data_IF_911744812710
#
_entry.id   IF_911744812710
#
_cell.length_a   1.000
_cell.length_b   1.000
_cell.length_c   1.000
_cell.angle_alpha   90.00
_cell.angle_beta   90.00
_cell.angle_gamma   90.00
#
_symmetry.space_group_name_H-M   'P 1'
#
loop_
_entity.id
_entity.type
_entity.pdbx_description
1 polymer ?
#
# COMPACT_ATOMS: atom_id res chain seq x y z
N UNK A 1 -9.03 2.42 86.51
CA UNK A 1 -8.44 1.72 85.45
C UNK A 1 -9.05 1.62 84.58
N UNK A 2 -8.72 2.55 82.81
CA UNK A 2 -9.20 2.51 81.77
C UNK A 2 -9.34 0.94 80.73
N UNK A 3 -10.31 1.02 80.07
CA UNK A 3 -10.19 0.08 78.87
C UNK A 3 -10.41 1.02 77.78
N UNK A 4 -10.72 1.84 76.91
CA UNK A 4 -11.26 2.36 75.86
C UNK A 4 -11.08 0.97 74.43
N UNK A 5 -11.97 0.77 74.02
CA UNK A 5 -12.53 -0.20 72.64
C UNK A 5 -12.08 0.61 71.78
N UNK A 6 -10.57 0.62 70.84
CA UNK A 6 -10.33 1.11 69.93
C UNK A 6 -10.91 0.30 69.19
N UNK A 7 -12.08 0.52 67.89
CA UNK A 7 -13.00 0.36 66.77
C UNK A 7 -12.12 0.80 65.16
N UNK A 8 -10.83 0.52 64.67
CA UNK A 8 -10.69 0.95 63.63
C UNK A 8 -11.84 0.88 62.59
N UNK A 9 -12.99 2.01 62.61
CA UNK A 9 -13.75 2.35 61.70
C UNK A 9 -13.45 2.24 59.94
N UNK A 10 -11.74 1.69 59.80
CA UNK A 10 -11.62 2.24 58.45
C UNK A 10 -11.04 0.86 57.31
N UNK A 11 -11.77 0.25 57.38
CA UNK A 11 -11.07 -0.86 56.43
C UNK A 11 -11.81 -1.27 55.03
N UNK A 12 -12.99 -0.15 54.21
CA UNK A 12 -13.58 -0.51 53.59
C UNK A 12 -13.35 0.28 51.80
N UNK A 13 -12.51 1.48 52.41
CA UNK A 13 -12.60 2.11 51.59
C UNK A 13 -11.27 2.39 50.57
N UNK A 14 -10.26 1.57 50.62
CA UNK A 14 -9.37 0.92 49.75
C UNK A 14 -9.81 0.35 48.15
N UNK A 15 -10.86 -0.62 48.05
CA UNK A 15 -11.16 -1.52 47.02
C UNK A 15 -11.95 -0.68 46.04
N UNK A 16 -12.19 0.67 45.56
CA UNK A 16 -13.13 0.74 44.56
C UNK A 16 -12.19 2.16 43.93
N UNK A 17 -10.46 1.72 43.42
CA UNK A 17 -9.49 2.22 42.82
C UNK A 17 -8.83 1.71 41.54
N UNK A 18 -9.18 0.45 41.86
CA UNK A 18 -8.68 -0.70 40.55
C UNK A 18 -9.08 -0.54 39.52
N UNK A 19 -9.71 -0.19 38.77
CA UNK A 19 -10.35 -0.50 37.02
C UNK A 19 -9.89 0.91 36.25
N UNK A 20 -8.90 1.33 36.46
CA UNK A 20 -8.14 2.59 35.68
C UNK A 20 -7.00 2.15 35.35
N UNK A 21 -5.78 1.34 35.83
CA UNK A 21 -4.52 0.89 35.01
C UNK A 21 -4.73 -0.35 33.70
N UNK A 22 -5.87 -0.57 33.23
CA UNK A 22 -6.05 -1.24 32.29
C UNK A 22 -5.67 -0.71 30.99
N UNK A 23 -5.56 0.40 30.77
CA UNK A 23 -5.76 1.19 29.38
C UNK A 23 -4.32 1.03 28.90
N UNK A 24 -3.35 0.59 28.89
CA UNK A 24 -1.76 1.07 28.78
C UNK A 24 -1.01 0.09 28.33
N UNK A 25 -1.84 -1.15 27.82
CA UNK A 25 -1.49 -2.52 26.93
C UNK A 25 -1.52 -2.88 25.45
N UNK A 26 -1.73 -1.25 24.62
CA UNK A 26 -1.82 -1.21 23.10
C UNK A 26 -0.26 -2.17 22.56
N UNK A 27 -0.19 -3.28 22.64
CA UNK A 27 0.67 -3.56 22.13
C UNK A 27 1.03 -3.35 20.08
N UNK A 28 1.61 -2.35 19.87
CA UNK A 28 1.76 -2.43 18.23
C UNK A 28 1.88 -2.91 17.62
N UNK A 29 2.29 -4.02 16.63
CA UNK A 29 3.21 -4.95 15.95
C UNK A 29 4.36 -3.80 15.44
N UNK A 30 5.60 -3.96 16.09
CA UNK A 30 6.85 -3.56 15.30
C UNK A 30 6.93 -3.99 13.77
N UNK A 31 6.64 -3.12 12.98
CA UNK A 31 6.71 -3.26 11.61
C UNK A 31 8.24 -2.69 11.22
N UNK A 32 8.88 -4.08 10.86
CA UNK A 32 10.21 -3.92 10.55
C UNK A 32 10.37 -2.58 9.04
N UNK A 33 11.32 -1.11 9.37
CA UNK A 33 10.78 -0.84 7.96
C UNK A 33 11.71 -1.41 7.04
N UNK A 34 11.06 -1.59 5.70
CA UNK A 34 11.50 -2.52 4.65
C UNK A 34 12.39 -1.51 4.11
N UNK A 35 13.49 -1.76 3.58
CA UNK A 35 14.61 -0.57 2.65
C UNK A 35 14.43 -0.89 1.61
N UNK A 36 13.95 -0.11 0.57
CA UNK A 36 13.79 0.24 -0.45
C UNK A 36 14.04 0.61 -1.80
N UNK A 37 15.27 0.63 -2.60
CA UNK A 37 16.01 1.18 -3.10
C UNK A 37 15.32 2.29 -4.14
N UNK A 38 16.11 3.30 -3.46
CA UNK A 38 15.42 4.47 -4.29
C UNK A 38 16.01 5.00 -5.80
N UNK A 39 15.37 5.09 -6.74
CA UNK A 39 15.31 5.09 -7.98
C UNK A 39 16.02 6.56 -8.58
N UNK A 40 16.87 7.43 -7.59
CA UNK A 40 17.21 8.45 -7.81
C UNK A 40 15.58 9.54 -8.86
N UNK A 41 16.09 10.68 -9.35
CA UNK A 41 15.81 11.63 -9.88
C UNK A 41 15.60 10.86 -11.84
N UNK A 42 14.37 10.59 -12.23
CA UNK A 42 14.62 10.36 -13.82
C UNK A 42 13.86 11.34 -14.67
N UNK A 43 14.59 11.54 -15.65
CA UNK A 43 13.83 12.53 -16.85
C UNK A 43 13.34 11.53 -18.29
N UNK A 44 11.46 12.01 -18.49
CA UNK A 44 11.42 11.88 -19.61
C UNK A 44 12.13 11.96 -20.54
N UNK A 45 12.39 11.06 -21.55
CA UNK A 45 12.88 11.33 -22.84
C UNK A 45 11.84 11.54 -23.83
N UNK A 46 11.51 13.00 -23.83
CA UNK A 46 10.31 13.30 -24.75
C UNK A 46 11.11 13.74 -26.28
N UNK A 47 10.29 13.32 -27.41
CA UNK A 47 10.41 13.66 -28.76
C UNK A 47 10.93 15.37 -29.02
N UNK A 48 12.04 15.66 -29.86
CA UNK A 48 12.04 16.73 -29.82
C UNK A 48 11.59 17.27 -31.09
N UNK A 49 11.53 16.46 -32.07
CA UNK A 49 9.69 16.32 -33.03
C UNK A 49 9.39 15.43 -32.97
N UNK A 50 7.99 15.87 -33.32
CA UNK A 50 7.22 14.44 -33.87
C UNK A 50 7.34 13.59 -34.68
N UNK A 51 7.73 12.26 -34.64
CA UNK A 51 7.64 10.88 -35.66
C UNK A 51 6.59 11.36 -37.01
N UNK A 52 7.19 11.00 -38.04
CA UNK A 52 6.13 11.24 -39.26
C UNK A 52 5.09 9.92 -38.89
N UNK A 53 4.00 9.85 -39.19
CA UNK A 53 2.67 9.14 -38.71
C UNK A 53 2.90 7.69 -39.02
N UNK A 54 3.63 7.83 -40.01
CA UNK A 54 3.85 6.29 -41.28
C UNK A 54 5.16 5.38 -39.74
N UNK A 55 5.27 6.55 -39.07
CA UNK A 55 6.74 5.46 -38.28
C UNK A 55 6.27 5.66 -36.89
N UNK A 56 4.97 5.86 -36.47
CA UNK A 56 4.73 5.74 -35.31
C UNK A 56 3.82 4.34 -34.91
N UNK A 57 3.78 3.88 -34.06
CA UNK A 57 3.57 2.04 -33.22
C UNK A 57 2.17 2.89 -32.22
N UNK A 58 1.18 2.35 -32.77
CA UNK A 58 -0.11 2.68 -31.65
C UNK A 58 0.21 0.80 -30.63
N UNK A 59 0.06 1.74 -29.80
CA UNK A 59 0.53 0.66 -28.01
C UNK A 59 -0.95 0.28 -27.23
N UNK A 60 -0.87 -0.97 -27.61
CA UNK A 60 -2.05 -1.56 -26.21
C UNK A 60 -1.28 -2.10 -25.27
N UNK A 61 -1.47 -1.86 -23.93
CA UNK A 61 -1.29 -2.06 -22.76
C UNK A 61 -2.36 -2.79 -22.31
N UNK A 62 -2.25 -3.81 -21.54
CA UNK A 62 -2.78 -5.27 -20.80
C UNK A 62 -2.63 -4.84 -19.65
N UNK A 63 -3.78 -5.08 -19.02
CA UNK A 63 -3.80 -4.71 -17.36
C UNK A 63 -2.85 -6.29 -16.65
N UNK A 64 -2.34 -5.54 -15.96
CA UNK A 64 -0.98 -6.93 -15.25
C UNK A 64 -1.36 -7.63 -14.50
N UNK A 65 -0.64 -8.76 -14.59
CA UNK A 65 -1.27 -9.91 -13.18
C UNK A 65 -0.63 -10.25 -12.38
N UNK A 66 -1.50 -10.50 -11.13
CA UNK A 66 -0.08 -10.62 -10.27
C UNK A 66 0.12 -12.00 -10.50
N UNK A 67 1.19 -12.44 -9.91
CA UNK A 67 1.92 -14.05 -9.99
C UNK A 67 2.89 -14.25 -8.91
N UNK A 68 1.69 -13.84 -7.52
CA UNK A 68 2.48 -14.36 -6.23
C UNK A 68 1.33 -15.26 -5.43
N UNK A 69 1.78 -16.50 -5.38
CA UNK A 69 1.28 -17.37 -4.62
C UNK A 69 0.30 -16.64 -3.18
N UNK A 70 -1.05 -16.52 -3.15
CA UNK A 70 -1.68 -15.75 -2.09
C UNK A 70 -1.43 -16.86 -0.79
N UNK A 71 -0.76 -17.86 -1.14
CA UNK A 71 -0.95 -18.81 -0.08
C UNK A 71 0.07 -18.73 1.01
N UNK A 72 1.61 -17.60 0.44
CA UNK A 72 2.48 -17.11 0.67
C UNK A 72 2.15 -16.44 1.67
N UNK A 73 1.09 -15.59 1.95
CA UNK A 73 0.77 -14.53 2.90
C UNK A 73 0.29 -14.76 4.39
N UNK A 74 1.36 -15.14 4.66
CA UNK A 74 1.50 -15.81 6.07
C UNK A 74 0.94 -14.64 7.46
N UNK A 75 1.11 -13.43 7.36
CA UNK A 75 1.53 -12.26 8.25
C UNK A 75 0.84 -11.38 7.80
N UNK A 76 -0.59 -10.37 8.70
CA UNK A 76 -0.77 -9.03 8.40
C UNK A 76 0.26 -8.30 7.56
N UNK A 77 1.30 -8.29 7.52
CA UNK A 77 1.80 -7.21 6.57
C UNK A 77 1.78 -7.70 5.08
N UNK A 78 1.85 -9.06 4.89
CA UNK A 78 1.64 -9.71 3.44
C UNK A 78 0.38 -9.37 2.89
N UNK A 79 -0.78 -9.35 3.95
CA UNK A 79 -2.29 -9.28 3.56
C UNK A 79 -2.19 -7.50 2.95
N UNK A 80 -1.57 -6.68 3.25
CA UNK A 80 -1.63 -5.51 3.44
C UNK A 80 -1.07 -4.84 2.08
N UNK A 81 0.08 -5.64 1.48
CA UNK A 81 0.73 -5.69 0.09
C UNK A 81 0.33 -6.74 -0.87
N UNK A 82 -0.79 -7.80 -0.68
CA UNK A 82 -1.87 -8.32 -1.27
C UNK A 82 -2.58 -7.08 -2.11
N UNK A 83 -3.46 -6.24 -1.13
CA UNK A 83 -4.59 -5.39 -1.20
C UNK A 83 -4.27 -4.35 -2.60
N UNK A 84 -1.98 -3.64 -1.85
CA UNK A 84 -1.71 -2.74 -2.80
C UNK A 84 -1.57 -3.42 -4.06
N UNK A 85 -0.94 -4.51 -3.91
CA UNK A 85 -0.20 -4.85 -5.61
C UNK A 85 -1.75 -5.10 -6.31
N UNK A 86 -3.33 -5.51 -5.90
CA UNK A 86 -4.00 -5.43 -6.20
C UNK A 86 -4.98 -3.94 -7.25
N UNK A 87 -4.58 -2.95 -6.40
CA UNK A 87 -4.69 -2.08 -7.10
C UNK A 87 -3.48 -1.12 -7.64
N UNK A 88 -2.20 -1.65 -7.80
CA UNK A 88 -1.06 -1.02 -8.27
C UNK A 88 -1.32 -2.04 -9.60
N UNK A 89 -1.55 -3.03 -10.05
CA UNK A 89 -1.79 -3.91 -10.96
C UNK A 89 -2.94 -2.93 -12.19
N UNK A 90 -3.79 -2.54 -11.60
CA UNK A 90 -5.00 -1.53 -12.05
C UNK A 90 -4.95 -0.67 -12.52
N UNK A 91 -3.65 0.02 -11.23
CA UNK A 91 -3.29 1.21 -11.85
C UNK A 91 -1.74 1.96 -13.05
N UNK A 92 -1.01 0.91 -12.32
CA UNK A 92 0.18 1.14 -13.29
C UNK A 92 0.27 1.24 -14.78
N UNK A 93 -0.98 -0.04 -15.24
CA UNK A 93 -0.72 0.34 -16.90
C UNK A 93 -1.41 1.96 -16.99
N UNK A 94 -2.24 2.46 -16.36
CA UNK A 94 -2.58 3.99 -16.83
C UNK A 94 -1.69 4.82 -16.27
N UNK A 95 -0.86 4.96 -15.56
CA UNK A 95 0.13 5.18 -15.27
C UNK A 95 1.61 5.27 -16.60
N UNK A 96 1.63 4.44 -17.22
CA UNK A 96 2.07 3.45 -18.02
C UNK A 96 1.69 4.80 -19.13
N UNK A 97 0.41 4.91 -19.73
CA UNK A 97 0.18 4.98 -20.88
C UNK A 97 -0.11 6.50 -20.98
N UNK A 98 0.09 7.62 -20.03
CA UNK A 98 0.22 8.52 -19.59
C UNK A 98 1.67 8.89 -20.13
N UNK A 99 2.69 8.34 -19.50
CA UNK A 99 4.00 8.59 -19.62
C UNK A 99 4.22 8.29 -21.38
N UNK A 100 3.95 7.16 -21.63
CA UNK A 100 3.71 6.90 -23.54
C UNK A 100 3.75 8.01 -24.18
N UNK A 101 2.15 8.76 -23.50
CA UNK A 101 1.92 10.03 -24.32
C UNK A 101 2.67 11.57 -24.35
N UNK A 102 2.75 11.30 -22.82
CA UNK A 102 4.01 12.49 -22.46
C UNK A 102 5.36 12.56 -23.19
N UNK A 103 5.65 11.09 -24.08
CA UNK A 103 6.60 10.85 -24.36
C UNK A 103 6.82 11.42 -26.06
N UNK A 104 5.60 11.31 -26.69
CA UNK A 104 5.71 11.67 -27.84
C UNK A 104 6.32 10.87 -29.14
N UNK A 105 6.31 9.66 -28.42
CA UNK A 105 7.07 8.86 -29.58
C UNK A 105 6.72 7.71 -30.43
N UNK A 106 4.98 7.72 -29.46
CA UNK A 106 4.29 6.47 -30.23
C UNK A 106 2.80 7.57 -31.16
N UNK A 107 1.91 5.99 -31.50
CA UNK A 107 0.75 6.57 -31.84
C UNK A 107 -0.35 6.45 -31.29
N UNK A 108 -1.29 5.60 -31.32
CA UNK A 108 -2.44 5.42 -30.13
C UNK A 108 -1.74 4.74 -28.84
N UNK A 109 -2.50 5.40 -27.80
CA UNK A 109 -1.70 4.35 -26.34
C UNK A 109 -2.99 4.22 -25.89
N UNK A 110 -3.32 3.13 -25.23
CA UNK A 110 -4.61 2.79 -24.94
C UNK A 110 -4.40 1.29 -23.50
N UNK A 111 -5.14 1.78 -23.21
CA UNK A 111 -5.04 0.16 -22.10
C UNK A 111 -6.40 -0.76 -22.61
N UNK A 112 -5.52 -1.81 -22.04
CA UNK A 112 -7.19 -2.90 -22.48
C UNK A 112 -7.46 -3.59 -21.97
N UNK A 113 -8.64 -4.06 -21.05
CA UNK A 113 -8.82 -5.18 -20.06
C UNK A 113 -8.10 -6.93 -20.48
N UNK A 114 -8.45 -7.02 -21.76
CA UNK A 114 -7.53 -8.11 -22.25
C UNK A 114 -6.58 -7.74 -23.36
N UNK A 115 -6.05 -8.92 -23.75
CA UNK A 115 -4.97 -8.97 -24.88
C UNK A 115 -5.65 -8.87 -25.94
N UNK A 116 -6.04 -7.78 -27.09
CA UNK A 116 -6.78 -7.48 -28.41
C UNK A 116 -5.75 -8.04 -29.69
N UNK A 117 -6.54 -9.32 -30.18
CA UNK A 117 -5.24 -9.31 -31.78
C UNK A 117 -5.25 -8.18 -32.66
N UNK A 118 -6.54 -7.41 -32.71
CA UNK A 118 -6.20 -6.17 -33.76
C UNK A 118 -5.07 -4.90 -33.65
N UNK A 119 -4.45 -5.50 -32.23
CA UNK A 119 -3.63 -3.87 -31.49
C UNK A 119 -2.42 -4.60 -32.41
N UNK A 120 -2.13 -5.78 -32.89
CA UNK A 120 -0.79 -6.41 -33.16
C UNK A 120 -0.87 -6.07 -34.60
#
# INVERSE_FOLDING_TARGET
MTKRAFWPANALSGLLLLPLSACTTLSTPIVKPVDYPQVGAINLNVAATEPASHQLLDIGIVVFEDNEDESAARTYGDRIFTEVRDKEIRYLPFLLRKVLIESQQWGAVRVLPEADPSVD
#
